data_IF_777136604595
#
_entry.id   IF_777136604595
#
_cell.length_a   1.000
_cell.length_b   1.000
_cell.length_c   1.000
_cell.angle_alpha   90.00
_cell.angle_beta   90.00
_cell.angle_gamma   90.00
#
_symmetry.space_group_name_H-M   'P 1'
#
loop_
_entity.id
_entity.type
_entity.pdbx_description
1 polymer ?
#
# COMPACT_ATOMS: atom_id res chain seq x y z
N UNK A 1 -0.60 3.53 -53.32
CA UNK A 1 -1.69 4.77 -52.14
C UNK A 1 -0.15 4.38 -50.89
N UNK A 2 0.02 5.71 -50.88
CA UNK A 2 0.92 6.30 -49.36
C UNK A 2 -0.12 6.26 -48.26
N UNK A 3 -0.23 5.25 -47.53
CA UNK A 3 -1.50 5.34 -46.65
C UNK A 3 -0.42 6.70 -46.02
N UNK A 4 1.07 6.88 -45.23
CA UNK A 4 1.06 7.83 -44.46
C UNK A 4 1.23 9.07 -45.27
N UNK A 5 0.70 10.31 -44.71
CA UNK A 5 0.58 12.05 -45.80
C UNK A 5 1.67 12.60 -45.11
N UNK A 6 2.59 13.42 -45.32
CA UNK A 6 3.29 14.30 -44.48
C UNK A 6 2.77 15.18 -43.41
N UNK A 7 1.35 15.40 -43.56
CA UNK A 7 0.39 15.74 -42.71
C UNK A 7 0.29 15.34 -41.11
N UNK A 8 0.05 13.62 -41.70
CA UNK A 8 -0.19 12.50 -40.41
C UNK A 8 1.36 12.63 -39.88
N UNK A 9 2.53 12.71 -40.49
CA UNK A 9 3.94 12.66 -39.67
C UNK A 9 3.94 13.76 -38.63
N UNK A 10 3.38 15.31 -39.25
CA UNK A 10 3.64 16.55 -38.74
C UNK A 10 2.72 16.59 -37.72
N UNK A 11 1.68 16.09 -37.45
CA UNK A 11 0.39 16.02 -36.25
C UNK A 11 1.23 15.21 -35.46
N UNK A 12 1.44 13.96 -35.88
CA UNK A 12 2.19 12.39 -34.85
C UNK A 12 3.32 13.17 -34.32
N UNK A 13 4.08 13.72 -34.72
CA UNK A 13 5.32 13.97 -34.35
C UNK A 13 5.10 15.23 -33.25
N UNK A 14 3.94 16.02 -33.41
CA UNK A 14 3.73 16.74 -32.80
C UNK A 14 2.99 16.87 -31.29
N UNK A 15 2.58 15.95 -31.68
CA UNK A 15 1.79 15.23 -30.52
C UNK A 15 2.46 14.20 -29.67
N UNK A 16 3.37 13.49 -30.24
CA UNK A 16 3.80 11.93 -29.31
C UNK A 16 5.01 13.13 -28.78
N UNK A 17 5.47 13.83 -29.05
CA UNK A 17 6.59 14.28 -27.90
C UNK A 17 5.87 15.44 -27.26
N UNK A 18 4.82 15.65 -27.10
CA UNK A 18 3.96 16.30 -26.21
C UNK A 18 3.21 15.50 -25.42
N UNK A 19 2.96 14.57 -25.85
CA UNK A 19 2.34 13.24 -24.60
C UNK A 19 3.48 12.58 -24.16
N UNK A 20 4.38 12.83 -24.17
CA UNK A 20 5.56 11.89 -23.51
C UNK A 20 5.84 13.18 -22.22
N UNK A 21 6.16 14.52 -22.80
CA UNK A 21 6.32 15.21 -21.90
C UNK A 21 5.15 15.39 -20.63
N UNK A 22 4.41 15.44 -21.33
CA UNK A 22 2.83 15.10 -20.63
C UNK A 22 2.49 14.63 -19.34
N UNK A 23 2.90 13.34 -20.13
CA UNK A 23 2.96 11.66 -19.14
C UNK A 23 3.69 12.17 -17.95
N UNK A 24 4.89 12.49 -18.39
CA UNK A 24 5.69 12.58 -17.26
C UNK A 24 5.22 13.51 -16.18
N UNK A 25 5.13 14.50 -16.51
CA UNK A 25 4.72 15.49 -15.41
C UNK A 25 3.67 15.24 -15.00
N UNK A 26 2.29 14.61 -15.76
CA UNK A 26 1.45 13.92 -14.90
C UNK A 26 1.72 12.88 -13.47
N UNK A 27 2.39 12.00 -14.31
CA UNK A 27 3.31 10.57 -13.35
C UNK A 27 3.71 11.31 -12.10
N UNK A 28 4.39 12.27 -11.74
CA UNK A 28 5.32 13.13 -11.43
C UNK A 28 4.32 13.86 -10.38
N UNK A 29 3.66 14.44 -10.61
CA UNK A 29 2.24 15.02 -9.84
C UNK A 29 1.57 13.62 -8.84
N UNK A 30 1.40 12.51 -9.20
CA UNK A 30 0.72 11.53 -9.08
C UNK A 30 1.74 11.17 -8.23
N UNK A 31 3.31 10.76 -8.57
CA UNK A 31 3.68 10.34 -7.86
C UNK A 31 4.58 11.06 -6.43
N UNK A 32 3.91 12.27 -6.06
CA UNK A 32 4.44 13.41 -5.42
C UNK A 32 3.00 13.76 -4.56
N UNK A 33 2.00 12.87 -4.80
CA UNK A 33 0.79 13.04 -3.68
C UNK A 33 0.69 11.67 -3.25
N UNK A 34 1.22 11.10 -4.41
CA UNK A 34 1.60 9.24 -3.26
C UNK A 34 2.32 9.33 -2.49
N UNK A 35 3.58 10.02 -2.18
CA UNK A 35 4.64 10.34 -1.16
C UNK A 35 3.95 10.44 0.31
N UNK A 36 2.93 11.74 -0.17
CA UNK A 36 2.42 12.33 1.20
C UNK A 36 1.23 11.62 1.64
N UNK A 37 1.08 10.32 1.05
CA UNK A 37 0.13 9.49 1.89
C UNK A 37 0.82 8.46 2.67
N UNK A 38 2.02 7.88 2.03
CA UNK A 38 2.71 6.90 2.51
C UNK A 38 4.27 7.30 3.27
N UNK A 39 4.20 8.80 3.71
CA UNK A 39 5.49 9.69 4.37
C UNK A 39 5.57 9.26 5.95
N UNK A 40 4.39 8.05 6.16
CA UNK A 40 4.62 7.85 7.82
C UNK A 40 5.38 6.37 7.92
N UNK A 41 4.92 5.58 6.42
CA UNK A 41 5.99 4.60 6.46
C UNK A 41 7.12 4.82 6.05
N UNK A 42 7.10 5.72 5.48
CA UNK A 42 9.02 5.92 4.64
C UNK A 42 9.90 6.54 6.01
N UNK A 43 9.34 7.40 6.56
CA UNK A 43 10.19 8.47 7.40
C UNK A 43 10.11 7.89 8.64
N UNK A 44 11.74 7.60 9.42
CA UNK A 44 11.64 7.09 10.62
C UNK A 44 12.27 5.71 10.86
N UNK A 45 11.96 4.96 9.80
CA UNK A 45 11.98 3.60 10.01
C UNK A 45 13.33 3.06 9.27
N UNK A 46 14.70 3.87 9.25
CA UNK A 46 15.88 2.96 9.00
C UNK A 46 16.27 2.40 7.53
N UNK A 47 14.84 2.87 7.01
CA UNK A 47 14.91 1.77 5.42
C UNK A 47 16.30 2.19 4.46
N UNK A 48 16.72 1.11 4.02
CA UNK A 48 17.90 0.92 2.61
C UNK A 48 17.39 1.46 1.72
N UNK A 49 18.24 2.57 0.98
CA UNK A 49 17.73 3.08 -0.13
C UNK A 49 17.76 1.84 -1.36
N UNK A 50 18.01 0.66 -1.07
CA UNK A 50 17.50 -0.48 -2.31
C UNK A 50 15.92 -0.41 -2.13
N UNK A 51 15.72 -0.72 -0.79
CA UNK A 51 14.13 -0.83 -0.18
C UNK A 51 13.04 -0.01 -0.82
N UNK A 52 13.74 1.77 -0.68
CA UNK A 52 13.16 2.89 -1.12
C UNK A 52 13.09 3.33 -2.46
N UNK A 53 14.11 2.19 -3.52
CA UNK A 53 14.24 2.31 -5.23
C UNK A 53 12.80 1.68 -5.66
N UNK A 54 12.65 0.55 -4.67
CA UNK A 54 11.92 -0.66 -5.33
C UNK A 54 10.33 -0.08 -5.32
N UNK A 55 10.07 0.52 -3.33
CA UNK A 55 9.07 1.38 -3.15
C UNK A 55 8.50 2.13 -4.56
N UNK A 56 9.27 3.21 -4.98
CA UNK A 56 9.49 3.98 -6.22
C UNK A 56 8.98 3.53 -7.42
N UNK A 57 9.61 2.21 -7.68
CA UNK A 57 9.39 1.72 -9.08
C UNK A 57 8.14 1.27 -8.85
N UNK A 58 7.98 0.18 -8.06
CA UNK A 58 6.46 -0.15 -8.20
C UNK A 58 5.40 0.83 -7.79
N UNK A 59 5.45 1.44 -6.77
CA UNK A 59 4.34 2.77 -6.76
C UNK A 59 4.13 3.55 -8.18
N UNK A 60 5.50 3.76 -9.21
CA UNK A 60 5.09 4.48 -10.37
C UNK A 60 4.50 3.58 -11.28
N UNK A 61 4.72 1.94 -11.22
CA UNK A 61 3.76 1.32 -12.34
C UNK A 61 2.53 1.69 -11.99
N UNK A 62 2.37 1.32 -10.78
CA UNK A 62 0.82 1.13 -10.17
C UNK A 62 0.09 2.73 -10.37
N UNK A 63 0.83 3.61 -10.91
CA UNK A 63 0.43 5.11 -11.23
C UNK A 63 0.30 5.07 -12.57
N UNK A 64 0.88 4.43 -13.24
CA UNK A 64 0.97 4.52 -14.77
C UNK A 64 -0.83 4.41 -15.57
N UNK A 65 -1.41 3.56 -15.16
CA UNK A 65 -2.85 3.65 -15.81
C UNK A 65 -3.84 4.53 -15.04
N UNK A 66 -3.47 5.42 -14.20
CA UNK A 66 -4.18 6.46 -13.84
C UNK A 66 -3.78 7.91 -14.27
N UNK A 67 -2.61 7.97 -14.77
CA UNK A 67 -1.65 9.38 -15.42
C UNK A 67 -1.85 9.31 -17.05
N UNK A 68 -2.02 7.88 -17.32
CA UNK A 68 -2.46 7.68 -19.03
C UNK A 68 -3.43 8.91 -19.55
N UNK A 69 -4.69 8.25 -19.20
CA UNK A 69 -6.02 9.91 -19.62
C UNK A 69 -5.39 10.60 -19.61
N UNK A 70 -5.43 11.00 -18.45
CA UNK A 70 -5.13 12.69 -17.95
C UNK A 70 -3.92 13.14 -19.14
N UNK A 71 -2.68 12.50 -19.21
CA UNK A 71 -2.08 12.75 -20.13
C UNK A 71 -2.23 12.92 -21.50
N UNK A 72 -2.92 12.01 -21.79
CA UNK A 72 -3.63 12.14 -23.30
C UNK A 72 -4.64 13.17 -23.57
N UNK A 73 -4.88 13.77 -22.42
CA UNK A 73 -6.05 14.68 -22.63
C UNK A 73 -5.64 16.08 -22.30
N UNK A 74 -4.58 16.33 -21.21
CA UNK A 74 -3.47 17.45 -22.02
C UNK A 74 -2.50 17.65 -23.20
N UNK A 75 -2.11 16.44 -23.37
CA UNK A 75 -1.21 16.48 -24.96
C UNK A 75 -2.24 16.69 -26.04
N UNK A 76 -3.51 16.51 -25.75
CA UNK A 76 -4.36 16.71 -27.09
C UNK A 76 -4.80 18.43 -27.18
N UNK A 77 -5.22 18.95 -26.28
CA UNK A 77 -5.36 20.36 -25.79
C UNK A 77 -4.56 21.17 -26.08
N UNK A 78 -3.07 20.78 -25.60
CA UNK A 78 -1.97 21.24 -25.97
C UNK A 78 -1.42 21.56 -27.20
N UNK A 79 -1.75 20.25 -28.10
CA UNK A 79 -1.46 20.00 -29.41
C UNK A 79 -2.19 20.86 -30.37
N UNK A 80 -3.83 21.25 -30.43
CA UNK A 80 -4.25 21.95 -30.64
C UNK A 80 -4.23 22.92 -30.47
N UNK A 81 -4.39 23.69 -29.49
CA UNK A 81 -3.85 24.53 -29.00
C UNK A 81 -3.06 25.39 -29.47
N UNK A 82 -1.89 24.61 -29.89
CA UNK A 82 -0.32 25.48 -30.40
C UNK A 82 -0.66 25.71 -32.00
N UNK A 83 -1.31 24.31 -32.66
CA UNK A 83 -1.94 24.43 -34.41
C UNK A 83 -2.70 25.66 -34.35
N UNK A 84 -3.54 25.94 -33.41
CA UNK A 84 -4.78 26.76 -33.51
C UNK A 84 -3.97 28.14 -33.72
N UNK A 85 -2.90 28.16 -32.57
CA UNK A 85 -2.28 29.42 -32.27
C UNK A 85 -1.41 30.14 -33.33
N UNK A 86 -0.63 29.16 -33.92
CA UNK A 86 0.12 29.15 -35.21
C UNK A 86 -0.45 29.25 -36.60
N UNK A 87 -1.93 29.24 -36.76
CA UNK A 87 -2.31 29.11 -37.75
C UNK A 87 -2.35 28.25 -38.85
N UNK A 88 -1.74 27.33 -38.24
CA UNK A 88 -1.63 25.71 -38.80
C UNK A 88 -2.88 25.02 -39.02
N UNK A 89 -3.71 24.87 -37.89
CA UNK A 89 -5.26 23.94 -38.34
C UNK A 89 -5.99 24.84 -39.21
N UNK A 90 -5.79 26.49 -39.13
CA UNK A 90 -6.51 27.15 -39.63
C UNK A 90 -6.12 27.15 -41.35
N UNK A 91 -5.06 26.85 -41.77
CA UNK A 91 -4.68 26.68 -43.08
C UNK A 91 -4.93 25.49 -43.59
N UNK A 92 -4.69 24.15 -43.02
CA UNK A 92 -5.07 23.08 -43.12
C UNK A 92 -6.36 23.01 -43.60
N UNK A 93 -7.16 23.61 -43.13
CA UNK A 93 -9.02 23.59 -42.92
C UNK A 93 -9.45 23.89 -44.23
N UNK A 94 -8.31 25.91 -44.39
CA UNK A 94 -8.69 26.03 -45.94
C UNK A 94 -8.32 25.69 -46.88
N UNK A 95 -7.54 24.82 -46.66
CA UNK A 95 -6.72 23.20 -47.76
C UNK A 95 -8.07 23.05 -48.42
N UNK A 96 -8.84 22.96 -47.78
CA UNK A 96 -9.88 21.62 -47.66
C UNK A 96 -10.04 20.61 -46.94
N UNK A 97 -8.85 20.25 -45.68
CA UNK A 97 -8.54 19.29 -45.25
C UNK A 97 -9.88 18.80 -44.12
N UNK A 98 -10.48 18.10 -43.96
CA UNK A 98 -11.96 17.74 -43.34
C UNK A 98 -10.76 17.79 -41.53
N UNK A 99 -11.34 18.39 -40.63
CA UNK A 99 -10.81 17.77 -39.16
C UNK A 99 -10.77 16.00 -38.50
N UNK A 100 -11.46 15.77 -39.23
CA UNK A 100 -11.26 13.90 -38.71
C UNK A 100 -10.33 13.60 -39.34
N UNK A 101 -9.83 14.22 -40.48
CA UNK A 101 -8.07 13.42 -40.99
C UNK A 101 -7.56 14.37 -40.69
N UNK A 102 -7.06 15.20 -39.79
CA UNK A 102 -6.04 16.18 -39.21
C UNK A 102 -5.67 15.11 -37.61
N UNK A 103 -7.31 14.83 -36.74
CA UNK A 103 -7.16 14.01 -36.00
C UNK A 103 -6.82 12.76 -35.88
N UNK A 104 -7.02 12.05 -37.53
CA UNK A 104 -6.45 10.47 -37.24
C UNK A 104 -5.10 9.73 -37.04
N UNK A 105 -4.13 10.53 -37.15
CA UNK A 105 -2.63 9.73 -36.16
C UNK A 105 -3.35 10.00 -34.73
N UNK A 106 -3.53 10.89 -34.55
CA UNK A 106 -4.25 10.91 -33.19
C UNK A 106 -4.97 9.85 -32.55
N UNK A 107 -5.45 9.42 -33.13
CA UNK A 107 -6.86 8.62 -32.95
C UNK A 107 -6.33 7.54 -32.81
N UNK A 108 -5.44 7.03 -33.86
CA UNK A 108 -4.61 6.06 -34.32
C UNK A 108 -4.19 5.38 -33.41
N UNK A 109 -3.04 6.85 -32.58
CA UNK A 109 -1.82 6.21 -31.49
C UNK A 109 -2.58 5.91 -30.26
N UNK A 110 -4.00 6.88 -30.06
CA UNK A 110 -4.34 6.80 -28.66
C UNK A 110 -4.92 4.93 -28.42
N UNK A 111 -5.76 4.76 -29.51
CA UNK A 111 -5.99 2.83 -29.65
C UNK A 111 -4.46 2.27 -29.38
N UNK A 112 -3.44 2.46 -29.98
CA UNK A 112 -2.51 2.02 -29.79
C UNK A 112 -2.26 1.79 -28.13
N UNK A 113 -2.04 3.33 -27.72
CA UNK A 113 -1.87 3.37 -26.22
C UNK A 113 -3.15 2.65 -25.29
N UNK A 114 -4.28 2.32 -25.92
CA UNK A 114 -5.48 1.77 -25.06
C UNK A 114 -5.42 0.20 -25.26
N UNK A 115 -4.82 -0.18 -25.70
CA UNK A 115 -4.55 -1.85 -26.26
C UNK A 115 -3.17 -2.21 -25.27
N UNK A 116 -2.15 -1.20 -25.38
CA UNK A 116 -1.16 -1.13 -24.78
C UNK A 116 -1.42 -1.12 -23.43
N UNK A 117 -2.04 -0.23 -22.84
CA UNK A 117 -2.37 0.19 -21.53
C UNK A 117 -3.27 -1.23 -20.52
N UNK A 118 -4.46 -1.71 -21.26
CA UNK A 118 -5.05 -3.02 -20.93
C UNK A 118 -4.29 -4.35 -20.92
N UNK A 119 -3.31 -4.61 -22.03
CA UNK A 119 -2.10 -5.51 -21.79
C UNK A 119 -1.53 -5.16 -20.40
N UNK A 120 -1.19 -4.29 -19.80
CA UNK A 120 -0.35 -3.47 -19.03
C UNK A 120 -0.62 -3.67 -17.95
N UNK A 121 -2.45 -3.81 -17.80
CA UNK A 121 -3.30 -3.94 -16.29
C UNK A 121 -3.78 -5.24 -15.86
N UNK A 122 -3.49 -6.10 -17.17
CA UNK A 122 -3.90 -7.42 -16.65
C UNK A 122 -2.58 -8.26 -16.14
N UNK A 123 -1.21 -7.87 -17.61
CA UNK A 123 -0.12 -8.69 -16.96
C UNK A 123 0.43 -8.02 -15.80
N UNK A 124 1.19 -6.67 -15.87
CA UNK A 124 2.33 -6.11 -15.32
C UNK A 124 1.94 -5.70 -14.14
N UNK A 125 0.27 -4.81 -14.17
CA UNK A 125 -0.33 -4.07 -12.99
C UNK A 125 -0.88 -4.95 -11.99
N UNK A 126 -1.43 -6.02 -12.03
CA UNK A 126 -1.38 -7.10 -10.77
C UNK A 126 -0.45 -7.52 -9.71
N UNK A 127 1.02 -7.79 -10.68
CA UNK A 127 2.12 -8.51 -10.40
C UNK A 127 2.64 -7.03 -9.65
N UNK A 128 2.91 -5.78 -9.95
CA UNK A 128 3.35 -4.52 -9.58
C UNK A 128 2.38 -4.20 -8.31
N UNK A 129 1.27 -4.37 -7.86
CA UNK A 129 0.33 -3.85 -7.31
C UNK A 129 0.90 -5.37 -5.71
N UNK A 130 0.70 -6.54 -6.20
CA UNK A 130 1.12 -7.30 -4.64
C UNK A 130 2.10 -6.79 -4.51
N UNK A 131 3.85 -6.76 -5.45
CA UNK A 131 5.19 -6.11 -4.78
C UNK A 131 4.78 -5.14 -3.67
N UNK A 132 4.14 -4.57 -4.68
CA UNK A 132 3.76 -2.90 -3.80
C UNK A 132 2.99 -3.02 -2.62
N UNK A 133 2.11 -3.26 -2.27
CA UNK A 133 1.36 -4.11 -0.82
C UNK A 133 2.49 -4.67 0.07
N UNK A 134 3.17 -5.70 -0.43
CA UNK A 134 4.09 -6.56 0.05
C UNK A 134 5.45 -5.98 0.87
N UNK A 135 5.74 -4.68 -0.21
CA UNK A 135 6.83 -3.57 0.80
C UNK A 135 6.37 -2.95 1.53
N UNK A 136 4.95 -2.18 1.71
CA UNK A 136 4.38 -1.27 2.38
C UNK A 136 3.93 -1.94 4.02
N UNK A 137 3.76 -3.59 3.81
CA UNK A 137 3.06 -4.25 4.42
C UNK A 137 4.35 -4.93 5.44
N UNK A 138 5.37 -5.13 4.79
CA UNK A 138 6.72 -5.30 5.66
C UNK A 138 7.26 -4.31 6.04
N UNK A 139 7.18 -2.97 5.16
CA UNK A 139 7.57 -1.81 6.33
C UNK A 139 6.86 -1.44 7.62
N UNK A 140 5.66 -1.60 7.21
CA UNK A 140 5.00 -1.56 8.41
C UNK A 140 5.56 -1.98 9.88
N UNK A 141 5.57 -3.65 9.31
CA UNK A 141 5.77 -4.30 10.82
C UNK A 141 7.78 -4.40 10.92
N UNK A 142 8.47 -3.50 10.28
CA UNK A 142 9.95 -3.05 10.46
C UNK A 142 10.05 -2.22 12.20
N UNK A 143 8.88 -1.37 12.20
CA UNK A 143 8.80 -0.52 13.43
C UNK A 143 7.92 -0.33 14.03
N UNK A 144 7.14 -1.49 14.80
CA UNK A 144 5.38 -1.15 15.48
C UNK A 144 5.40 0.24 16.75
N UNK A 145 6.71 -0.02 17.41
CA UNK A 145 6.65 0.84 18.39
C UNK A 145 6.50 2.39 17.47
N UNK A 146 6.50 2.62 16.36
CA UNK A 146 6.03 4.21 16.04
C UNK A 146 4.67 4.41 15.34
N UNK A 147 4.00 2.91 15.02
CA UNK A 147 2.58 2.74 15.05
C UNK A 147 1.49 3.22 15.66
N UNK A 148 1.79 2.54 17.12
CA UNK A 148 0.80 2.00 18.10
C UNK A 148 -0.32 3.44 18.30
N UNK A 149 -1.56 3.55 17.66
CA UNK A 149 -2.30 4.44 17.54
C UNK A 149 -2.98 4.96 19.09
N UNK A 150 -3.14 6.23 19.15
CA UNK A 150 -3.68 6.27 20.45
C UNK A 150 -5.13 6.23 20.21
N UNK A 151 -5.39 5.89 21.72
CA UNK A 151 -7.26 5.15 21.67
C UNK A 151 -7.74 4.36 21.06
N UNK A 152 -7.11 3.66 20.46
CA UNK A 152 -7.61 2.20 19.40
C UNK A 152 -6.77 0.79 20.10
N UNK A 153 -7.07 -0.31 19.77
CA UNK A 153 -6.39 -1.57 20.14
C UNK A 153 -5.44 -1.37 18.92
N UNK A 154 -4.25 -1.90 19.29
CA UNK A 154 -3.07 -2.04 18.09
C UNK A 154 -2.79 -3.95 17.62
N UNK A 155 -2.98 -4.66 16.92
CA UNK A 155 -3.02 -5.83 16.99
C UNK A 155 -2.17 -6.20 15.91
N UNK A 156 -1.03 -5.44 15.39
CA UNK A 156 -0.32 -5.83 14.36
C UNK A 156 0.78 -6.79 14.77
N UNK A 157 1.12 -6.63 15.74
CA UNK A 157 2.08 -7.47 16.72
C UNK A 157 1.56 -9.07 17.31
N UNK A 158 2.19 -10.26 16.40
CA UNK A 158 1.96 -11.95 16.83
C UNK A 158 1.14 -11.77 18.39
N UNK A 159 -0.03 -12.62 18.51
CA UNK A 159 -0.15 -12.43 19.94
C UNK A 159 -0.68 -11.64 20.98
N UNK A 160 -0.13 -10.06 20.44
CA UNK A 160 -0.62 -9.22 21.33
C UNK A 160 -1.63 -8.05 20.87
N UNK A 161 -2.61 -7.65 21.59
CA UNK A 161 -3.14 -6.53 21.52
C UNK A 161 -3.01 -5.60 22.28
N UNK A 162 -2.59 -4.31 21.76
CA UNK A 162 -2.08 -3.42 22.20
C UNK A 162 -2.96 -2.08 22.45
N UNK A 163 -3.37 -1.64 23.59
CA UNK A 163 -4.25 -0.15 23.93
C UNK A 163 -3.45 0.66 24.31
N UNK A 164 -3.51 1.97 24.36
CA UNK A 164 -2.58 3.11 24.61
C UNK A 164 -3.39 4.28 24.68
N UNK A 165 -4.22 4.83 26.25
CA UNK A 165 -4.70 6.12 26.37
C UNK A 165 -3.97 7.24 25.69
N UNK A 166 -2.67 7.87 25.38
CA UNK A 166 -2.05 8.72 25.28
C UNK A 166 -0.39 8.27 24.75
N UNK A 167 -0.04 9.12 23.97
CA UNK A 167 1.47 8.78 23.96
C UNK A 167 2.49 10.26 23.67
N UNK A 168 3.08 10.33 25.16
CA UNK A 168 3.86 11.33 25.09
C UNK A 168 4.90 11.34 23.43
N UNK A 169 4.62 12.77 22.99
CA UNK A 169 5.19 13.35 21.87
C UNK A 169 7.22 13.55 22.11
N UNK A 170 7.36 13.86 23.17
CA UNK A 170 8.67 13.39 23.18
C UNK A 170 9.79 12.58 23.78
N UNK A 171 9.16 11.76 24.41
CA UNK A 171 9.71 10.24 24.94
C UNK A 171 9.68 9.23 24.29
N UNK A 172 8.27 9.07 23.50
CA UNK A 172 8.00 8.09 22.84
C UNK A 172 7.07 6.85 24.26
N UNK A 173 6.92 7.50 25.40
CA UNK A 173 6.18 6.85 26.85
C UNK A 173 4.76 6.78 26.02
N UNK A 174 4.16 5.54 26.46
CA UNK A 174 2.87 5.19 26.29
C UNK A 174 2.17 5.14 28.13
N UNK A 175 0.99 6.13 27.91
CA UNK A 175 0.47 5.77 29.04
C UNK A 175 -0.94 5.43 29.22
N UNK A 176 -1.51 4.66 30.45
CA UNK A 176 -2.82 4.43 30.06
C UNK A 176 -2.61 3.24 29.68
N UNK A 177 -2.25 2.14 29.50
CA UNK A 177 -1.59 1.47 28.58
C UNK A 177 -2.03 -0.41 29.05
N UNK A 178 -3.13 -1.53 28.28
CA UNK A 178 -3.55 -2.03 28.56
C UNK A 178 -3.17 -3.27 27.34
N UNK A 179 -2.97 -4.50 28.06
CA UNK A 179 -1.96 -5.59 26.86
C UNK A 179 -2.80 -6.66 27.16
N UNK A 180 -3.08 -7.23 25.96
CA UNK A 180 -4.37 -8.54 25.84
C UNK A 180 -3.03 -9.41 25.19
N UNK A 181 -2.80 -10.78 25.59
CA UNK A 181 -1.72 -11.45 25.04
C UNK A 181 -2.50 -12.92 25.09
N UNK A 182 -2.39 -13.43 23.46
CA UNK A 182 -3.30 -14.64 23.87
C UNK A 182 -1.98 -15.39 22.96
N UNK A 183 -0.59 -15.17 23.73
CA UNK A 183 0.46 -16.02 23.31
C UNK A 183 0.41 -17.80 23.80
N UNK A 184 -0.15 -17.65 24.97
CA UNK A 184 -0.35 -18.83 25.60
C UNK A 184 -2.10 -19.97 25.07
N UNK A 185 -2.86 -19.15 23.89
CA UNK A 185 -3.81 -19.67 23.70
C UNK A 185 -5.09 -18.62 24.17
N UNK A 186 -6.08 -19.23 23.21
CA UNK A 186 -7.47 -18.22 24.05
C UNK A 186 -7.92 -18.27 25.26
N UNK A 187 -7.05 -19.74 26.45
CA UNK A 187 -7.78 -20.15 27.41
C UNK A 187 -7.26 -19.65 28.63
N UNK A 188 -6.06 -19.55 28.15
CA UNK A 188 -4.67 -18.88 29.14
C UNK A 188 -4.49 -17.35 28.73
N UNK A 189 -5.38 -16.42 28.19
CA UNK A 189 -5.04 -14.84 27.91
C UNK A 189 -5.17 -14.49 29.10
N UNK A 190 -3.75 -13.21 29.06
CA UNK A 190 -3.83 -12.40 29.82
C UNK A 190 -3.51 -11.18 29.66
N UNK A 191 -4.09 -10.51 30.61
CA UNK A 191 -4.76 -8.60 30.66
C UNK A 191 -3.38 -8.14 31.49
N UNK A 192 -2.51 -6.64 30.68
CA UNK A 192 -1.97 -6.34 31.74
C UNK A 192 -2.30 -4.89 31.42
N UNK A 193 -2.18 -4.04 32.87
CA UNK A 193 -2.78 -2.79 32.67
C UNK A 193 -1.28 -2.36 33.27
N UNK A 194 -1.24 -1.37 33.06
CA UNK A 194 0.06 -0.49 33.08
C UNK A 194 0.13 1.15 33.24
N UNK A 195 0.37 1.71 33.90
CA UNK A 195 0.43 3.23 33.62
C UNK A 195 0.91 3.68 33.17
N UNK A 196 2.53 3.53 32.85
CA UNK A 196 2.97 3.89 31.34
C UNK A 196 4.14 2.38 31.12
N UNK A 197 4.62 2.62 29.78
CA UNK A 197 5.36 1.45 29.29
C UNK A 197 5.95 2.49 28.47
N UNK A 198 7.29 1.50 27.87
CA UNK A 198 7.82 2.26 27.11
C UNK A 198 8.40 0.77 26.21
N UNK A 199 8.01 0.66 24.83
CA UNK A 199 8.25 -0.12 23.64
C UNK A 199 9.91 0.78 22.81
N UNK A 200 10.88 -0.40 22.54
CA UNK A 200 11.84 -0.15 22.33
C UNK A 200 12.34 -1.88 21.34
N UNK A 201 13.03 -1.27 20.73
CA UNK A 201 13.72 -2.58 19.71
C UNK A 201 15.04 -2.63 20.31
N UNK A 202 15.37 -3.95 20.94
CA UNK A 202 16.83 -4.50 21.27
C UNK A 202 17.75 -4.40 20.25
N UNK A 203 19.03 -4.45 20.52
CA UNK A 203 20.23 -4.08 19.98
C UNK A 203 20.24 -5.16 18.89
N UNK A 204 20.08 -6.46 18.89
CA UNK A 204 20.05 -7.27 18.04
C UNK A 204 19.13 -7.42 16.69
N UNK A 205 18.25 -6.24 17.02
CA UNK A 205 17.41 -6.19 16.51
C UNK A 205 16.16 -7.31 15.98
N UNK A 206 15.84 -8.33 16.58
CA UNK A 206 15.27 -9.16 16.76
C UNK A 206 13.89 -9.56 17.55
N UNK A 207 13.99 -8.64 18.62
CA UNK A 207 12.98 -8.67 19.67
C UNK A 207 12.58 -6.90 20.08
N UNK A 208 11.37 -6.71 20.82
CA UNK A 208 10.94 -5.55 21.32
C UNK A 208 10.53 -5.70 22.61
N UNK A 209 11.81 -5.21 23.08
CA UNK A 209 11.75 -4.87 25.00
C UNK A 209 10.45 -4.08 25.30
N UNK A 210 9.45 -4.47 25.61
CA UNK A 210 8.34 -3.69 26.47
C UNK A 210 8.49 -3.63 28.07
N UNK A 211 9.17 -2.29 28.19
CA UNK A 211 9.09 -2.03 29.85
C UNK A 211 7.81 -1.34 30.07
N UNK A 212 7.26 -1.88 31.38
CA UNK A 212 6.07 -1.20 31.60
C UNK A 212 6.40 -1.00 33.62
N UNK A 213 5.44 0.14 33.76
CA UNK A 213 5.45 0.55 34.94
C UNK A 213 4.19 0.86 35.66
N UNK A 214 4.63 0.49 37.02
CA UNK A 214 3.15 0.49 37.92
C UNK A 214 2.03 0.00 37.51
N UNK A 215 2.09 -1.18 37.24
CA UNK A 215 0.94 -2.11 36.40
C UNK A 215 0.53 -3.13 37.76
N UNK A 216 -0.70 -4.12 36.53
CA UNK A 216 -0.71 -5.33 37.35
C UNK A 216 -1.49 -6.13 36.35
N UNK A 217 -0.83 -7.10 36.74
CA UNK A 217 -1.21 -8.71 35.98
C UNK A 217 -1.75 -9.93 36.31
N UNK A 218 -3.24 -9.70 35.44
CA UNK A 218 -3.93 -11.07 35.84
C UNK A 218 -3.92 -11.77 34.80
N UNK A 219 -3.50 -12.61 35.13
CA UNK A 219 -3.77 -14.32 34.53
C UNK A 219 -4.89 -15.70 34.80
N UNK A 220 -5.66 -16.40 33.78
CA UNK A 220 -6.57 -17.23 33.70
C UNK A 220 -5.58 -18.40 34.44
N UNK A 221 -5.72 -18.87 35.74
CA UNK A 221 -5.27 -20.08 35.64
C UNK A 221 -5.89 -21.22 35.38
N UNK A 222 -6.07 -21.64 34.09
CA UNK A 222 -6.76 -22.90 34.12
C UNK A 222 -6.01 -24.00 34.95
N UNK A 223 -6.91 -25.02 35.69
CA UNK A 223 -7.17 -25.96 36.17
C UNK A 223 -6.67 -27.27 35.22
N UNK A 224 -5.22 -27.88 34.98
CA UNK A 224 -5.03 -28.45 34.73
C UNK A 224 -6.06 -29.99 34.89
N UNK A 225 -6.67 -30.68 34.33
CA UNK A 225 -7.79 -31.38 34.23
C UNK A 225 -9.09 -31.32 35.13
N UNK A 226 -10.06 -31.90 34.44
CA UNK A 226 -11.61 -32.07 35.06
C UNK A 226 -12.66 -30.95 33.84
N UNK A 227 -13.40 -31.46 32.69
CA UNK A 227 -14.28 -30.79 32.37
C UNK A 227 -15.41 -30.35 33.21
N UNK A 228 -15.37 -30.64 34.23
CA UNK A 228 -16.68 -30.23 35.54
C UNK A 228 -16.06 -28.91 35.95
N UNK A 229 -15.08 -28.37 36.31
CA UNK A 229 -14.10 -27.09 36.97
C UNK A 229 -14.70 -26.28 36.53
N UNK A 230 -15.29 -25.80 35.92
CA UNK A 230 -15.40 -24.80 34.71
C UNK A 230 -16.39 -23.50 35.72
N UNK A 231 -16.66 -23.53 36.64
CA UNK A 231 -17.52 -22.64 37.66
C UNK A 231 -16.68 -21.96 38.46
N UNK A 232 -15.66 -21.99 38.64
CA UNK A 232 -14.50 -21.40 39.67
C UNK A 232 -12.77 -21.38 38.58
N UNK A 233 -12.47 -20.67 37.95
CA UNK A 233 -11.31 -20.51 37.38
C UNK A 233 -10.86 -19.51 38.30
N UNK A 234 -9.84 -19.77 38.73
CA UNK A 234 -8.69 -19.38 39.95
C UNK A 234 -7.65 -18.37 39.04
N UNK A 235 -8.68 -16.75 39.18
CA UNK A 235 -7.24 -15.96 38.37
C UNK A 235 -6.26 -15.45 39.31
N UNK A 236 -4.95 -15.19 38.87
CA UNK A 236 -3.57 -14.82 39.83
C UNK A 236 -3.80 -13.32 39.18
N UNK A 237 -3.46 -12.75 39.87
CA UNK A 237 -3.34 -11.20 40.20
C UNK A 237 -1.93 -11.02 41.00
N UNK A 238 -1.05 -10.15 39.93
CA UNK A 238 0.17 -9.74 40.51
C UNK A 238 0.76 -8.19 40.14
N UNK A 239 0.68 -7.41 41.27
CA UNK A 239 1.53 -6.32 41.14
C UNK A 239 2.70 -6.12 41.11
N UNK A 240 3.09 -5.66 39.95
CA UNK A 240 4.31 -5.16 39.73
C UNK A 240 4.84 -3.24 39.94
N UNK A 241 5.45 -2.74 40.09
CA UNK A 241 6.79 -1.63 40.08
C UNK A 241 7.27 -1.14 38.36
N UNK A 242 7.94 -2.50 38.45
CA UNK A 242 8.78 -2.38 37.15
C UNK A 242 8.19 -3.68 36.11
N UNK A 243 8.05 -3.61 35.03
CA UNK A 243 8.08 -5.22 34.04
C UNK A 243 8.49 -5.29 32.84
N UNK A 244 9.71 -6.34 32.86
CA UNK A 244 10.32 -6.14 31.34
C UNK A 244 9.63 -7.38 30.39
N UNK A 245 9.27 -7.08 29.26
CA UNK A 245 8.28 -8.59 29.12
C UNK A 245 9.19 -8.55 27.41
N UNK A 246 9.82 -9.21 26.77
CA UNK A 246 10.75 -9.66 25.22
C UNK A 246 9.90 -10.16 24.64
N UNK A 247 9.48 -9.38 23.85
CA UNK A 247 8.09 -10.00 22.63
C UNK A 247 9.31 -10.73 21.84
N UNK A 248 9.54 -11.95 21.07
CA UNK A 248 10.15 -11.93 19.86
C UNK A 248 8.85 -11.41 18.44
N UNK A 249 10.26 -10.39 17.86
CA UNK A 249 10.21 -9.69 16.89
C UNK A 249 10.89 -9.86 15.73
N UNK A 250 11.31 -10.38 14.51
CA UNK A 250 11.87 -10.37 13.68
C UNK A 250 11.83 -8.86 13.12
N UNK A 251 12.99 -7.73 13.39
CA UNK A 251 12.48 -6.73 12.77
C UNK A 251 13.59 -6.41 11.49
N UNK A 252 14.11 -7.54 10.87
CA UNK A 252 14.73 -7.70 9.63
C UNK A 252 13.94 -8.02 9.07
N UNK A 253 14.11 -6.55 7.52
CA UNK A 253 13.24 -6.56 6.66
C UNK A 253 13.08 -8.22 5.77
N UNK A 254 12.47 -9.08 6.18
CA UNK A 254 11.99 -9.62 5.12
C UNK A 254 10.89 -9.06 4.36
N UNK A 255 10.95 -9.49 3.01
CA UNK A 255 9.69 -9.15 2.12
C UNK A 255 8.70 -10.20 2.60
N UNK A 256 7.40 -9.99 2.86
CA UNK A 256 6.49 -11.18 2.82
C UNK A 256 6.35 -11.87 1.53
N UNK A 257 5.81 -13.39 1.55
CA UNK A 257 5.66 -13.63 0.17
C UNK A 257 4.42 -13.01 -0.45
N UNK A 258 4.71 -12.59 -1.83
CA UNK A 258 3.70 -11.78 -2.39
C UNK A 258 2.38 -12.50 -2.30
N UNK A 259 2.40 -13.61 -2.57
CA UNK A 259 1.13 -14.54 -2.78
C UNK A 259 0.08 -14.21 -1.40
N UNK A 260 0.38 -13.91 0.10
CA UNK A 260 0.32 -13.02 0.88
C UNK A 260 -1.41 -12.56 0.80
N UNK A 261 -1.24 -11.46 -0.60
CA UNK A 261 -1.62 -10.51 -0.74
C UNK A 261 -2.77 -10.74 -2.31
N UNK A 262 -3.02 -12.60 -3.02
CA UNK A 262 -3.22 -12.61 -3.86
C UNK A 262 -4.74 -13.02 -3.64
N UNK A 263 -5.43 -12.98 -2.79
CA UNK A 263 -6.65 -12.45 -2.26
C UNK A 263 -7.50 -11.98 -3.08
N UNK A 264 -7.23 -10.06 -2.76
CA UNK A 264 -7.87 -9.21 -3.16
C UNK A 264 -8.11 -9.36 -4.41
N UNK A 265 -9.13 -8.56 -4.46
CA UNK A 265 -9.87 -8.14 -6.33
C UNK A 265 -8.44 -7.27 -7.22
N UNK A 266 -8.36 -6.57 -6.76
CA UNK A 266 -7.11 -5.59 -7.36
C UNK A 266 -5.77 -6.49 -7.97
N UNK A 267 -5.29 -7.20 -7.19
CA UNK A 267 -4.33 -8.09 -7.38
C UNK A 267 -4.62 -9.04 -8.11
N UNK A 268 -5.61 -9.27 -8.53
CA UNK A 268 -5.78 -10.26 -9.61
C UNK A 268 -5.63 -10.19 -10.83
N UNK A 269 -5.79 -11.02 -12.02
CA UNK A 269 -5.49 -10.64 -13.75
C UNK A 269 -6.92 -11.38 -13.69
N UNK A 270 -7.65 -11.06 -14.97
CA UNK A 270 -9.10 -11.47 -15.52
C UNK A 270 -9.20 -12.90 -15.33
N UNK A 271 -8.15 -13.86 -15.98
CA UNK A 271 -7.78 -15.19 -15.70
C UNK A 271 -8.28 -15.80 -13.97
N UNK A 272 -7.75 -14.95 -13.21
CA UNK A 272 -7.63 -15.14 -11.83
C UNK A 272 -8.90 -14.89 -11.19
N UNK A 273 -9.82 -13.65 -11.95
CA UNK A 273 -11.20 -13.22 -11.31
C UNK A 273 -12.22 -14.19 -12.24
N UNK A 274 -11.87 -14.59 -13.49
CA UNK A 274 -12.89 -15.75 -13.82
C UNK A 274 -12.39 -16.96 -12.94
N UNK A 275 -11.65 -17.32 -12.90
CA UNK A 275 -11.96 -18.60 -12.21
C UNK A 275 -12.38 -19.02 -10.78
N UNK A 276 -11.93 -17.52 -9.79
CA UNK A 276 -12.46 -17.00 -9.01
C UNK A 276 -14.03 -17.13 -8.65
N UNK A 277 -14.80 -16.47 -9.85
CA UNK A 277 -16.18 -16.31 -10.17
C UNK A 277 -16.73 -17.65 -10.31
N UNK A 278 -16.14 -18.70 -11.33
CA UNK A 278 -16.98 -19.35 -11.25
C UNK A 278 -16.66 -20.61 -10.47
N UNK A 279 -15.74 -20.73 -9.33
CA UNK A 279 -15.50 -21.21 -7.99
C UNK A 279 -16.60 -21.20 -6.99
N UNK A 280 -16.94 -19.62 -7.15
CA UNK A 280 -18.12 -19.22 -6.45
C UNK A 280 -19.52 -19.56 -6.86
N UNK A 281 -19.23 -19.62 -7.93
CA UNK A 281 -21.22 -19.89 -8.67
C UNK A 281 -21.40 -21.18 -8.27
N UNK A 282 -20.37 -22.46 -8.81
CA UNK A 282 -20.41 -24.11 -7.86
C UNK A 282 -20.56 -23.93 -6.72
N UNK A 283 -20.27 -22.79 -5.94
CA UNK A 283 -20.37 -22.95 -4.53
C UNK A 283 -21.95 -22.88 -4.02
N UNK A 284 -22.34 -21.94 -4.63
CA UNK A 284 -23.88 -21.58 -4.73
C UNK A 284 -24.74 -22.41 -4.79
N UNK A 285 -24.38 -23.43 -5.79
CA UNK A 285 -25.26 -24.52 -6.23
C UNK A 285 -25.22 -25.71 -5.89
N UNK A 286 -24.37 -26.01 -4.68
CA UNK A 286 -24.19 -27.09 -3.70
C UNK A 286 -24.97 -26.68 -2.69
#
# INVERSE_FOLDING_TARGET
MKFIKKIDIFVFKAYSLLFVGTFFICLFIFMMQFMWRYVDELIGKGLTLDVLAHFFYYAGLTLIPMSLPLAILLASLITFGNLGERFELLSMKAAGIPLIRILQPIIIFNILLCIGSFYFQNVTGPEAQKKFYTLIYSMKQKSPELEIPEGIFYSEIPGYNIFVEKKGKENGMLYGVMIYSTTDGYEDAQIVLADSAELKTTADEKHLMLTMYAGERFRNMQAQGNMMARANVPYMRETFIQETDLIPFDNNFNMMDANVFSGSAQTKNLREIETGLDSLAHKSDS
#
